data_IF_793160249699
#
_entry.id   IF_793160249699
#
_cell.length_a   1.000
_cell.length_b   1.000
_cell.length_c   1.000
_cell.angle_alpha   90.00
_cell.angle_beta   90.00
_cell.angle_gamma   90.00
#
_symmetry.space_group_name_H-M   'P 1'
#
loop_
_entity.id
_entity.type
_entity.pdbx_description
1 polymer ?
#
# COMPACT_ATOMS: atom_id res chain seq x y z
N UNK A 1 20.32 14.79 -6.96
CA UNK A 1 19.76 13.67 -6.73
C UNK A 1 20.63 12.36 -6.44
N UNK A 2 19.97 11.42 -5.77
CA UNK A 2 20.32 10.33 -4.37
C UNK A 2 21.91 9.81 -5.18
N UNK A 3 22.18 9.65 -6.12
CA UNK A 3 23.27 9.29 -6.96
C UNK A 3 24.30 10.00 -6.24
N UNK A 4 24.43 11.45 -6.10
CA UNK A 4 25.23 12.41 -5.98
C UNK A 4 25.25 12.50 -4.54
N UNK A 5 24.48 11.94 -3.59
CA UNK A 5 24.76 11.67 -2.07
C UNK A 5 25.35 10.13 -2.26
N UNK A 6 25.91 9.64 -2.94
CA UNK A 6 26.07 8.25 -2.75
C UNK A 6 25.11 7.16 -1.98
N UNK A 7 24.09 7.35 -2.26
CA UNK A 7 22.84 6.89 -1.34
C UNK A 7 21.94 5.90 -2.37
N UNK A 8 22.22 4.56 -2.72
CA UNK A 8 21.87 3.86 -3.73
C UNK A 8 20.85 3.50 -3.63
N UNK A 9 19.20 3.29 -4.50
CA UNK A 9 18.25 2.95 -3.89
C UNK A 9 18.51 1.35 -3.99
N UNK A 10 17.90 0.93 -2.46
CA UNK A 10 17.70 -0.56 -2.51
C UNK A 10 16.97 -1.68 -3.11
N UNK A 11 15.68 -1.13 -2.58
CA UNK A 11 14.33 -1.46 -3.50
C UNK A 11 13.67 -1.26 -3.97
N UNK A 12 12.73 -1.49 -5.17
CA UNK A 12 11.35 -0.88 -5.89
C UNK A 12 10.35 -1.62 -5.79
N UNK A 13 9.64 -1.31 -4.42
CA UNK A 13 8.83 -2.31 -4.08
C UNK A 13 7.45 -1.61 -4.94
N UNK A 14 7.15 -2.89 -5.72
CA UNK A 14 5.55 -2.73 -6.79
C UNK A 14 4.42 -3.18 -6.21
N UNK A 15 3.69 -2.79 -5.46
CA UNK A 15 1.70 -3.60 -4.67
C UNK A 15 1.02 -3.63 -6.26
N UNK A 16 0.96 -5.20 -6.16
CA UNK A 16 0.53 -5.60 -7.69
C UNK A 16 -1.16 -5.99 -7.14
N UNK A 17 -1.95 -5.38 -7.53
CA UNK A 17 -3.51 -6.17 -7.41
C UNK A 17 -4.17 -6.05 -8.56
N UNK A 18 -5.31 -7.00 -8.82
CA UNK A 18 -6.44 -6.75 -9.96
C UNK A 18 -7.06 -5.53 -10.07
N UNK A 19 -7.01 -5.10 -11.16
CA UNK A 19 -8.08 -3.93 -11.44
C UNK A 19 -9.53 -3.71 -10.88
N UNK A 20 -10.18 -5.16 -11.48
CA UNK A 20 -11.59 -5.04 -10.79
C UNK A 20 -11.45 -5.17 -9.02
N UNK A 21 -10.27 -6.04 -8.51
CA UNK A 21 -10.81 -5.44 -6.69
C UNK A 21 -9.92 -4.10 -6.45
N UNK A 22 -8.96 -3.49 -7.33
CA UNK A 22 -8.62 -1.88 -6.88
C UNK A 22 -9.86 -1.12 -7.06
N UNK A 23 -10.90 -1.46 -7.91
CA UNK A 23 -12.08 -0.85 -8.45
C UNK A 23 -13.22 -0.98 -6.75
N UNK A 24 -13.50 -2.50 -7.11
CA UNK A 24 -14.41 -2.54 -5.80
C UNK A 24 -13.91 -1.82 -3.98
N UNK A 25 -12.15 -1.85 -3.93
CA UNK A 25 -11.86 -1.19 -2.61
C UNK A 25 -12.10 0.09 -2.81
N UNK A 26 -12.00 1.00 -3.64
CA UNK A 26 -11.72 2.25 -3.87
C UNK A 26 -12.97 2.74 -4.23
N UNK A 27 -14.12 2.20 -4.95
CA UNK A 27 -15.74 2.72 -4.80
C UNK A 27 -16.38 2.71 -3.41
N UNK A 28 -15.78 1.55 -3.05
CA UNK A 28 -16.10 1.68 -1.66
C UNK A 28 -15.76 2.10 -0.41
N UNK A 29 -14.76 3.25 -0.50
CA UNK A 29 -13.80 3.94 0.11
C UNK A 29 -14.83 5.04 1.13
N UNK A 30 -14.56 5.30 2.37
CA UNK A 30 -14.71 6.60 2.81
C UNK A 30 -13.55 7.35 3.94
N UNK A 31 -13.27 8.43 3.63
CA UNK A 31 -12.52 9.34 4.47
C UNK A 31 -12.37 10.54 5.57
N UNK A 32 -12.26 10.27 6.51
CA UNK A 32 -12.32 11.59 7.36
C UNK A 32 -11.45 12.35 7.14
N UNK A 33 -12.29 13.36 6.73
CA UNK A 33 -12.49 15.20 6.24
C UNK A 33 -10.46 15.40 6.78
N UNK A 34 -10.93 15.76 8.45
CA UNK A 34 -9.76 16.02 9.19
C UNK A 34 -8.87 15.50 10.07
N UNK A 35 -8.82 14.03 9.67
CA UNK A 35 -7.83 12.95 10.27
C UNK A 35 -7.11 12.11 9.08
N UNK A 36 -7.77 11.56 7.82
CA UNK A 36 -7.14 10.99 6.62
C UNK A 36 -7.50 9.97 6.85
N UNK A 37 -7.89 9.16 8.10
CA UNK A 37 -8.81 7.83 8.47
C UNK A 37 -9.17 7.61 7.42
N UNK A 38 -9.28 6.27 6.80
CA UNK A 38 -10.22 5.58 5.80
C UNK A 38 -11.08 4.50 6.56
N UNK A 39 -11.88 4.36 5.68
CA UNK A 39 -12.70 3.26 5.94
C UNK A 39 -13.19 2.23 4.56
N UNK A 40 -14.20 1.76 4.92
CA UNK A 40 -14.58 0.91 3.70
C UNK A 40 -15.88 0.52 4.36
N UNK A 41 -17.05 0.48 3.25
CA UNK A 41 -18.10 0.58 3.16
C UNK A 41 -18.77 -1.17 3.57
N UNK A 42 -17.79 -1.93 3.16
CA UNK A 42 -17.56 -3.80 2.78
C UNK A 42 -16.82 -3.84 3.53
N UNK A 43 -14.98 -3.58 3.92
CA UNK A 43 -14.22 -4.32 4.38
C UNK A 43 -13.95 -4.23 5.28
N UNK A 44 -14.09 -2.96 5.94
CA UNK A 44 -13.50 -2.15 6.63
C UNK A 44 -14.42 -0.87 7.40
N UNK A 45 -15.92 -1.52 7.30
CA UNK A 45 -17.44 -0.50 7.63
C UNK A 45 -16.64 0.25 9.20
N UNK A 46 -17.37 1.90 9.10
CA UNK A 46 -17.42 2.26 10.13
C UNK A 46 -18.38 1.79 11.47
N UNK A 47 -18.06 2.37 12.86
CA UNK A 47 -19.34 1.61 13.61
C UNK A 47 -20.48 2.06 13.60
N UNK A 48 -20.42 3.09 12.88
CA UNK A 48 -21.56 4.01 12.75
C UNK A 48 -21.36 4.33 11.32
N UNK A 49 -22.81 4.32 10.38
CA UNK A 49 -22.46 4.64 8.69
C UNK A 49 -22.43 6.18 9.19
N UNK A 50 -21.54 6.13 7.91
CA UNK A 50 -20.93 7.47 7.37
C UNK A 50 -20.05 8.58 8.95
N UNK A 51 -19.72 7.72 10.17
CA UNK A 51 -19.24 8.63 10.74
C UNK A 51 -17.90 7.68 11.26
N UNK A 52 -16.73 8.85 11.77
CA UNK A 52 -15.60 8.47 12.17
C UNK A 52 -15.53 7.80 13.70
N UNK A 53 -14.86 6.30 13.77
CA UNK A 53 -15.16 5.78 15.24
C UNK A 53 -14.36 6.48 16.10
N UNK A 54 -13.86 7.23 15.84
CA UNK A 54 -12.63 8.09 17.82
C UNK A 54 -13.47 9.66 17.33
N UNK A 55 -14.10 10.32 16.20
CA UNK A 55 -14.24 11.51 16.31
C UNK A 55 -15.50 11.93 16.32
N UNK A 56 -16.96 10.73 15.83
CA UNK A 56 -17.95 10.86 15.86
C UNK A 56 -18.40 11.50 14.89
N UNK A 57 -17.61 12.80 14.02
CA UNK A 57 -17.14 13.35 12.77
C UNK A 57 -17.88 12.57 11.27
N UNK A 58 -18.30 13.14 10.24
CA UNK A 58 -19.00 12.53 8.97
C UNK A 58 -17.59 12.31 8.53
N UNK A 59 -18.16 11.31 7.51
CA UNK A 59 -17.17 10.50 6.63
C UNK A 59 -17.72 11.19 5.33
N UNK A 60 -16.66 11.03 4.29
CA UNK A 60 -17.13 11.38 2.92
C UNK A 60 -16.42 10.25 2.34
N UNK A 61 -17.53 10.57 0.80
CA UNK A 61 -16.83 9.32 0.07
C UNK A 61 -16.24 10.70 -1.51
N UNK A 62 -15.47 10.48 -1.90
CA UNK A 62 -14.72 11.31 -2.63
C UNK A 62 -15.42 11.66 -4.21
N UNK A 63 -15.44 12.56 -4.86
CA UNK A 63 -16.46 12.15 -5.95
C UNK A 63 -15.51 11.52 -7.21
N UNK A 64 -14.55 11.08 -6.66
CA UNK A 64 -13.44 10.88 -7.96
C UNK A 64 -13.52 9.15 -7.63
N UNK A 65 -13.80 8.62 -6.69
CA UNK A 65 -13.74 7.06 -6.25
C UNK A 65 -15.18 6.60 -6.80
N UNK A 66 -15.49 6.76 -8.13
CA UNK A 66 -16.40 5.97 -8.75
C UNK A 66 -15.81 5.59 -10.32
N UNK A 67 -16.07 3.96 -10.69
CA UNK A 67 -15.70 3.14 -11.46
C UNK A 67 -15.02 3.54 -12.68
N UNK A 68 -15.78 4.38 -13.35
CA UNK A 68 -15.83 5.15 -14.69
C UNK A 68 -14.26 6.27 -14.51
N UNK A 69 -14.11 6.86 -13.28
CA UNK A 69 -12.97 7.77 -13.35
C UNK A 69 -11.76 6.50 -13.12
N UNK A 70 -12.31 5.65 -12.35
CA UNK A 70 -11.01 4.63 -11.88
C UNK A 70 -10.69 4.05 -13.03
N UNK A 71 -11.43 3.53 -13.94
CA UNK A 71 -10.61 2.65 -15.11
C UNK A 71 -9.81 3.60 -15.66
N UNK A 72 -10.11 5.11 -16.01
CA UNK A 72 -9.47 5.63 -16.73
C UNK A 72 -8.21 6.00 -16.53
N UNK A 73 -8.06 5.96 -15.01
CA UNK A 73 -6.84 6.10 -14.18
C UNK A 73 -5.69 5.60 -14.10
N UNK A 74 -6.77 4.23 -14.04
CA UNK A 74 -5.74 2.72 -14.24
C UNK A 74 -5.05 2.31 -15.59
N UNK A 75 -5.56 2.76 -16.76
CA UNK A 75 -5.24 3.00 -17.78
C UNK A 75 -3.99 3.83 -17.95
N UNK A 76 -3.90 5.14 -17.51
CA UNK A 76 -2.89 5.61 -17.24
C UNK A 76 -2.28 5.14 -16.83
N UNK A 77 -2.10 5.08 -15.59
CA UNK A 77 -0.90 3.94 -14.70
C UNK A 77 -0.34 3.34 -15.22
N UNK A 78 -1.30 1.78 -16.08
CA UNK A 78 -0.56 1.09 -16.52
C UNK A 78 0.62 1.39 -17.58
N UNK A 79 -0.26 2.45 -18.42
CA UNK A 79 0.72 3.48 -19.31
C UNK A 79 2.00 4.06 -19.00
N UNK A 80 2.35 4.77 -17.78
CA UNK A 80 3.16 5.72 -17.46
C UNK A 80 4.06 4.57 -16.21
N UNK A 81 3.50 3.49 -15.64
CA UNK A 81 3.93 3.05 -14.73
C UNK A 81 4.79 1.72 -15.28
N UNK A 82 4.36 1.31 -16.18
CA UNK A 82 5.17 -0.41 -16.82
C UNK A 82 6.17 0.34 -17.13
N UNK A 83 7.13 1.29 -17.99
CA UNK A 83 8.19 1.55 -18.25
C UNK A 83 9.07 1.78 -16.75
N UNK A 84 8.48 2.38 -16.19
CA UNK A 84 9.24 2.79 -14.48
C UNK A 84 9.53 1.55 -14.10
N UNK A 85 8.69 0.20 -14.06
CA UNK A 85 8.40 -1.21 -13.48
C UNK A 85 9.35 -1.49 -14.25
N UNK A 86 9.71 -1.74 -15.74
CA UNK A 86 10.24 -1.88 -16.56
C UNK A 86 11.95 -2.02 -16.32
N UNK A 87 12.05 -0.46 -15.99
CA UNK A 87 13.33 0.00 -15.42
C UNK A 87 14.14 -0.45 -14.62
N UNK A 88 12.99 -0.68 -13.47
CA UNK A 88 13.49 -1.59 -12.03
C UNK A 88 13.63 -2.82 -12.08
N UNK A 89 13.06 -3.40 -12.77
CA UNK A 89 13.36 -4.86 -13.32
C UNK A 89 15.15 -5.30 -14.03
N UNK A 90 15.23 -4.67 -14.83
CA UNK A 90 16.25 -4.38 -15.57
C UNK A 90 17.57 -3.99 -14.18
N UNK A 91 17.27 -2.98 -13.33
CA UNK A 91 18.15 -2.75 -11.72
C UNK A 91 18.78 -3.99 -10.95
N UNK A 92 17.61 -4.68 -11.02
CA UNK A 92 17.89 -5.85 -10.19
C UNK A 92 17.13 -5.55 -8.71
N UNK A 93 16.45 -4.74 -8.76
CA UNK A 93 16.43 -3.95 -7.39
C UNK A 93 14.51 -3.77 -7.47
N UNK A 94 13.91 -4.57 -7.88
CA UNK A 94 12.37 -4.70 -8.54
C UNK A 94 12.06 -5.56 -7.29
N UNK A 95 10.72 -5.69 -6.60
CA UNK A 95 10.34 -6.41 -5.94
C UNK A 95 8.64 -6.28 -6.07
N UNK A 96 8.07 -7.13 -6.47
CA UNK A 96 6.48 -7.80 -6.43
C UNK A 96 6.07 -7.99 -4.79
N UNK A 97 5.24 -7.07 -4.96
CA UNK A 97 4.72 -8.29 -3.82
C UNK A 97 2.45 -7.69 -4.06
N UNK A 98 2.04 -9.05 -3.65
CA UNK A 98 0.84 -9.10 -4.20
C UNK A 98 -0.08 -8.11 -2.75
N UNK A 99 -0.98 -7.47 -3.16
CA UNK A 99 -1.67 -6.41 -2.41
C UNK A 99 -2.99 -7.18 -2.39
N UNK A 100 -3.27 -7.79 -2.69
CA UNK A 100 -4.85 -8.15 -2.35
C UNK A 100 -4.68 -8.98 -1.16
N UNK A 101 -3.95 -9.32 -0.48
CA UNK A 101 -4.62 -9.44 0.96
C UNK A 101 -4.90 -8.64 1.73
N UNK A 102 -4.99 -9.09 3.41
CA UNK A 102 -5.20 -8.52 4.43
C UNK A 102 -3.83 -7.57 4.77
N UNK A 103 -4.10 -6.37 4.94
CA UNK A 103 -3.07 -5.09 4.96
C UNK A 103 -2.27 -5.90 6.37
N UNK A 104 -2.18 -6.59 7.15
CA UNK A 104 -1.57 -7.17 8.35
C UNK A 104 -0.40 -7.90 7.54
N UNK A 105 -0.50 -8.88 6.37
CA UNK A 105 -0.22 -10.08 5.50
C UNK A 105 0.53 -9.08 4.81
N UNK A 106 0.46 -7.81 3.87
CA UNK A 106 1.30 -7.07 3.02
C UNK A 106 2.24 -5.96 3.59
N UNK A 107 1.95 -6.00 5.05
CA UNK A 107 2.73 -5.19 5.69
C UNK A 107 4.22 -6.17 5.94
N UNK A 108 3.85 -7.55 6.28
CA UNK A 108 4.54 -8.63 6.39
C UNK A 108 5.69 -8.64 5.37
N UNK A 109 5.01 -8.64 3.97
CA UNK A 109 5.64 -9.33 2.61
C UNK A 109 6.85 -7.91 2.39
N UNK A 110 6.19 -7.06 2.71
CA UNK A 110 7.02 -5.32 2.68
C UNK A 110 8.30 -5.46 3.55
N UNK A 111 8.11 -6.17 4.93
CA UNK A 111 8.91 -5.97 5.45
C UNK A 111 10.31 -7.25 5.54
N UNK A 112 9.63 -8.25 5.37
CA UNK A 112 10.41 -9.39 4.29
C UNK A 112 11.91 -8.83 3.44
N UNK A 113 11.16 -7.93 2.93
CA UNK A 113 11.98 -6.98 1.54
C UNK A 113 13.17 -5.92 1.96
N UNK A 114 12.22 -4.97 3.21
CA UNK A 114 13.43 -4.55 3.67
C UNK A 114 14.11 -4.64 5.13
N UNK A 115 13.29 -5.29 5.57
CA UNK A 115 14.55 -6.17 6.92
C UNK A 115 15.52 -7.07 5.96
N UNK A 116 16.36 -6.94 5.78
CA UNK A 116 17.52 -7.90 4.89
C UNK A 116 17.60 -8.91 6.61
N UNK A 117 18.36 -9.93 5.71
CA UNK A 117 18.52 -11.23 6.72
C UNK A 117 19.48 -10.92 7.89
N UNK A 118 19.40 -9.80 8.22
CA UNK A 118 20.41 -9.32 9.83
C UNK A 118 19.81 -9.29 10.81
N UNK A 119 18.24 -8.90 10.64
CA UNK A 119 17.02 -8.63 11.67
C UNK A 119 17.08 -9.60 12.80
N UNK A 120 16.61 -11.12 12.03
CA UNK A 120 16.53 -12.47 12.90
C UNK A 120 17.51 -12.82 13.80
N UNK A 121 18.87 -12.43 13.55
CA UNK A 121 20.14 -12.35 14.35
C UNK A 121 20.37 -11.39 15.47
N UNK A 122 19.48 -9.86 15.46
CA UNK A 122 20.14 -8.88 15.98
C UNK A 122 18.91 -8.94 17.28
N UNK A 123 17.91 -9.16 16.58
CA UNK A 123 16.15 -8.88 17.58
C UNK A 123 16.49 -10.24 18.87
N UNK A 124 16.31 -11.41 18.56
CA UNK A 124 16.69 -12.67 19.10
C UNK A 124 17.77 -12.25 20.03
N UNK A 125 19.31 -11.85 20.01
CA UNK A 125 20.41 -11.44 20.75
C UNK A 125 19.64 -10.11 21.93
N UNK A 126 19.17 -9.39 21.51
CA UNK A 126 18.71 -8.04 22.51
C UNK A 126 17.78 -8.51 23.38
N UNK A 127 17.01 -9.67 22.70
CA UNK A 127 15.72 -9.83 23.79
C UNK A 127 15.97 -11.17 24.49
N UNK A 128 17.41 -11.52 24.77
CA UNK A 128 18.18 -12.46 25.81
C UNK A 128 16.90 -13.78 25.57
N UNK A 129 16.48 -14.11 24.41
CA UNK A 129 15.85 -15.30 24.28
C UNK A 129 16.37 -16.24 23.56
N UNK A 130 17.37 -16.90 23.82
CA UNK A 130 18.02 -18.22 23.47
C UNK A 130 17.70 -19.40 24.66
N UNK A 131 17.21 -20.01 24.16
CA UNK A 131 16.97 -21.72 24.91
C UNK A 131 17.51 -23.09 23.06
#
# INVERSE_FOLDING_TARGET
>A
MLAAQQKPLKHAIELQLNDELLVARITGRLIHPASGRSYHKIFNPPKQSMTDDVTGEPLIQRSDDNEETLRKRLGTYHAQTGPVTDYYRKTGIWKPIDASQEPGAVWKSVLSITDGQSATGSLMNKLGLQK
#
